data_IF_931215420047
#
_entry.id   IF_931215420047
#
_cell.length_a   1.000
_cell.length_b   1.000
_cell.length_c   1.000
_cell.angle_alpha   90.00
_cell.angle_beta   90.00
_cell.angle_gamma   90.00
#
_symmetry.space_group_name_H-M   'P 1'
#
loop_
_entity.id
_entity.type
_entity.pdbx_description
1 polymer ?
#
# COMPACT_ATOMS: atom_id res chain seq x y z
N UNK A 1 11.14 -12.90 -9.40
CA UNK A 1 12.18 -12.22 -8.14
C UNK A 1 12.69 -10.75 -8.46
N UNK A 2 12.62 -9.69 -7.76
CA UNK A 2 13.46 -8.27 -8.25
C UNK A 2 14.82 -8.81 -8.73
N UNK A 3 15.15 -8.37 -9.49
CA UNK A 3 16.34 -8.48 -10.29
C UNK A 3 17.28 -7.57 -9.87
N UNK A 4 17.04 -6.67 -9.55
CA UNK A 4 17.31 -5.13 -8.87
C UNK A 4 16.52 -4.37 -7.87
N UNK A 5 17.44 -3.82 -6.74
CA UNK A 5 16.32 -2.94 -5.40
C UNK A 5 15.87 -1.99 -6.02
N UNK A 6 14.45 -2.25 -6.03
CA UNK A 6 13.12 -1.57 -5.80
C UNK A 6 13.23 0.31 -5.35
N UNK A 7 13.36 1.20 -6.29
CA UNK A 7 13.75 2.77 -6.33
C UNK A 7 12.34 3.42 -6.45
N UNK A 8 12.08 3.99 -5.32
CA UNK A 8 10.96 4.91 -5.56
C UNK A 8 10.90 5.52 -4.59
N UNK A 9 9.31 6.28 -4.31
CA UNK A 9 9.38 6.95 -3.10
C UNK A 9 7.79 6.33 -2.34
N UNK A 10 8.00 6.82 -1.12
CA UNK A 10 7.10 6.40 0.02
C UNK A 10 6.31 7.32 0.61
N UNK A 11 5.10 7.40 1.09
CA UNK A 11 4.55 8.56 2.10
C UNK A 11 5.07 8.45 3.29
N UNK A 12 6.05 7.86 4.20
CA UNK A 12 5.47 7.20 5.80
C UNK A 12 6.48 8.29 5.79
N UNK A 13 7.86 8.48 5.76
CA UNK A 13 8.90 8.53 6.05
C UNK A 13 8.48 10.56 6.62
N UNK A 14 8.18 11.01 4.91
CA UNK A 14 7.78 12.94 5.27
C UNK A 14 6.90 13.41 5.84
N UNK A 15 5.46 12.33 5.46
CA UNK A 15 4.00 12.71 5.83
C UNK A 15 3.08 11.77 6.82
N UNK A 16 4.12 10.93 7.24
CA UNK A 16 3.16 9.82 8.18
C UNK A 16 2.23 9.68 7.95
N UNK A 17 1.04 9.34 9.51
CA UNK A 17 -0.09 9.72 9.38
C UNK A 17 -0.78 11.14 9.10
N UNK A 18 -0.62 11.53 8.53
CA UNK A 18 -0.91 12.92 8.17
C UNK A 18 -2.47 13.30 7.35
N UNK A 19 -3.85 13.05 8.07
CA UNK A 19 -4.93 12.69 7.79
C UNK A 19 -5.53 13.85 7.84
N UNK A 20 -5.18 15.20 8.15
CA UNK A 20 -6.29 16.53 8.22
C UNK A 20 -5.73 16.73 6.85
N UNK A 21 -6.81 16.71 5.84
CA UNK A 21 -6.26 17.72 4.56
C UNK A 21 -7.61 19.21 4.92
N UNK A 22 -7.67 19.43 5.76
CA UNK A 22 -8.34 21.05 5.97
C UNK A 22 -6.89 21.87 6.01
N UNK A 23 -6.48 21.66 7.11
CA UNK A 23 -5.28 22.50 7.94
C UNK A 23 -3.95 22.05 6.96
N UNK A 24 -3.56 20.93 6.11
CA UNK A 24 -2.92 20.61 5.39
C UNK A 24 -2.99 19.72 4.35
N UNK A 25 -3.97 20.78 3.26
CA UNK A 25 -4.34 20.31 1.98
C UNK A 25 -3.28 19.74 0.92
N UNK A 26 -1.95 19.78 1.23
CA UNK A 26 -1.07 19.82 0.27
C UNK A 26 0.02 18.53 1.15
N UNK A 27 -0.32 18.30 2.34
CA UNK A 27 0.43 17.04 3.38
C UNK A 27 -0.13 16.03 3.82
N UNK A 28 -1.54 16.17 3.75
CA UNK A 28 -2.59 15.28 4.04
C UNK A 28 -2.15 13.83 3.20
N UNK A 29 -2.46 12.64 3.71
CA UNK A 29 -2.55 11.05 2.59
C UNK A 29 -3.53 11.02 1.63
N UNK A 30 -3.42 11.72 0.28
CA UNK A 30 -4.66 11.86 -0.23
C UNK A 30 -4.23 11.69 -1.53
N UNK A 31 -5.21 11.50 -2.18
CA UNK A 31 -5.16 11.16 -4.11
C UNK A 31 -4.28 12.38 -4.56
N UNK A 32 -4.69 13.45 -3.98
CA UNK A 32 -4.18 14.71 -4.71
C UNK A 32 -2.44 15.24 -4.34
N UNK A 33 -2.27 14.25 -2.70
CA UNK A 33 -0.49 14.25 -2.55
C UNK A 33 -0.09 13.13 -3.84
N UNK A 34 -0.62 12.02 -3.64
CA UNK A 34 -0.34 10.89 -4.45
C UNK A 34 0.16 11.13 -5.67
N UNK A 35 -1.18 11.97 -6.66
CA UNK A 35 -0.91 12.33 -7.85
C UNK A 35 -0.01 13.34 -8.59
N UNK A 36 -0.16 14.81 -6.99
CA UNK A 36 0.77 15.75 -6.99
C UNK A 36 2.61 15.03 -7.08
N UNK A 37 2.97 14.51 -6.40
CA UNK A 37 4.42 13.54 -6.30
C UNK A 37 4.43 12.69 -7.49
N UNK A 38 3.81 11.94 -8.13
CA UNK A 38 3.48 11.63 -9.37
C UNK A 38 4.63 12.00 -10.41
N UNK A 39 3.54 13.56 -10.76
CA UNK A 39 3.82 14.30 -11.52
C UNK A 39 5.13 14.85 -11.65
N UNK A 40 5.88 14.51 -10.15
CA UNK A 40 6.87 15.60 -9.97
C UNK A 40 8.23 14.31 -9.98
N UNK A 41 7.70 13.34 -9.73
CA UNK A 41 9.05 11.99 -10.07
C UNK A 41 9.14 12.01 -11.95
N UNK A 42 8.29 12.29 -12.66
CA UNK A 42 8.34 12.24 -14.05
C UNK A 42 8.81 13.36 -14.61
N UNK A 43 8.55 14.24 -13.92
CA UNK A 43 8.83 16.05 -15.00
C UNK A 43 9.96 16.39 -14.45
N UNK A 44 10.59 16.05 -13.38
CA UNK A 44 11.93 16.28 -12.30
C UNK A 44 13.12 15.51 -12.61
N UNK A 45 12.62 14.28 -13.93
CA UNK A 45 13.88 13.15 -13.99
C UNK A 45 13.90 11.90 -13.19
N UNK A 46 13.15 11.96 -11.82
CA UNK A 46 13.55 10.66 -10.76
C UNK A 46 13.10 9.39 -11.74
N UNK A 47 11.94 9.87 -12.00
CA UNK A 47 11.31 8.77 -12.98
C UNK A 47 12.62 7.86 -14.10
N UNK A 48 13.20 8.61 -15.08
CA UNK A 48 14.03 8.27 -16.25
C UNK A 48 15.22 7.62 -15.15
N UNK A 49 15.81 8.20 -13.97
CA UNK A 49 16.65 7.91 -13.36
C UNK A 49 16.58 6.73 -12.59
N UNK A 50 15.56 6.29 -12.80
CA UNK A 50 14.66 4.64 -11.85
C UNK A 50 13.95 4.58 -10.91
N UNK A 51 13.98 5.97 -10.64
CA UNK A 51 12.80 6.02 -9.31
C UNK A 51 11.44 5.91 -9.85
N UNK A 52 10.75 4.20 -9.95
CA UNK A 52 9.68 3.55 -10.53
C UNK A 52 8.36 3.67 -9.59
N UNK A 53 8.70 3.19 -8.67
CA UNK A 53 7.70 2.94 -7.50
C UNK A 53 7.09 4.20 -6.74
N UNK A 54 5.90 4.22 -6.83
CA UNK A 54 5.13 5.32 -5.88
C UNK A 54 4.15 3.98 -4.81
N UNK A 55 4.30 4.29 -3.26
CA UNK A 55 3.87 3.62 -2.66
C UNK A 55 3.16 4.17 -1.35
N UNK A 56 1.99 3.99 -1.07
CA UNK A 56 1.00 4.41 -0.13
C UNK A 56 1.24 3.23 0.99
N UNK A 57 1.80 4.79 2.10
CA UNK A 57 2.13 4.35 3.82
C UNK A 57 0.61 4.38 4.20
N UNK A 58 0.64 3.46 5.45
CA UNK A 58 -0.73 3.18 6.44
C UNK A 58 -1.14 4.58 6.12
N UNK A 59 -2.35 4.62 6.92
CA UNK A 59 -3.71 5.58 7.34
C UNK A 59 -3.95 6.16 5.83
N UNK A 60 -4.00 5.35 4.69
CA UNK A 60 -4.75 5.47 3.07
C UNK A 60 -6.95 5.01 3.43
N UNK A 61 -6.31 3.93 4.16
CA UNK A 61 -8.37 3.16 4.22
C UNK A 61 -8.87 4.38 5.60
N UNK A 62 -10.17 4.13 5.07
CA UNK A 62 -11.41 4.02 6.03
C UNK A 62 -10.87 3.27 7.80
N UNK A 63 -11.73 4.00 8.75
CA UNK A 63 -11.46 2.94 9.93
C UNK A 63 -12.03 2.05 9.93
N UNK A 64 -13.28 1.39 9.09
CA UNK A 64 -13.77 0.22 8.96
C UNK A 64 -13.85 -0.44 7.73
N UNK A 65 -13.80 -1.91 7.19
CA UNK A 65 -13.64 -2.80 5.85
C UNK A 65 -15.10 -2.30 5.62
N UNK A 66 -15.51 -2.36 4.59
CA UNK A 66 -16.99 -2.63 3.83
C UNK A 66 -17.56 -3.89 4.88
N UNK A 67 -18.93 -3.48 5.42
CA UNK A 67 -19.22 -4.77 5.75
C UNK A 67 -20.08 -5.69 5.11
N UNK A 68 -19.97 -5.73 3.75
CA UNK A 68 -20.64 -6.95 3.11
C UNK A 68 -19.60 -7.34 2.36
N UNK A 69 -18.55 -6.72 1.86
CA UNK A 69 -17.47 -7.70 1.00
C UNK A 69 -15.93 -7.97 2.16
N UNK A 70 -16.04 -7.37 3.45
CA UNK A 70 -15.07 -7.12 4.30
C UNK A 70 -13.53 -6.76 3.61
N UNK A 71 -13.66 -6.07 2.59
CA UNK A 71 -12.81 -5.33 1.52
C UNK A 71 -12.43 -4.33 2.64
N UNK A 72 -10.76 -3.72 2.99
CA UNK A 72 -10.35 -2.52 2.92
C UNK A 72 -10.85 -1.60 2.13
N UNK A 73 -11.42 -0.11 2.54
CA UNK A 73 -11.94 0.89 2.09
C UNK A 73 -11.38 1.69 1.63
N UNK A 74 -10.87 2.28 0.95
CA UNK A 74 -10.01 3.62 0.96
C UNK A 74 -10.70 4.85 1.37
N UNK A 75 -10.47 5.70 2.39
CA UNK A 75 -11.00 7.08 3.11
C UNK A 75 -11.73 8.00 1.54
N UNK A 76 -12.98 7.85 1.60
CA UNK A 76 -13.77 8.46 0.68
C UNK A 76 -13.81 9.89 0.43
N UNK A 77 -13.17 10.74 1.67
CA UNK A 77 -12.33 12.02 1.29
C UNK A 77 -11.25 12.22 0.86
N UNK A 78 -10.18 11.38 1.25
CA UNK A 78 -9.21 11.66 0.41
C UNK A 78 -8.92 10.97 -0.66
N UNK A 79 -9.60 10.05 -0.76
CA UNK A 79 -9.33 8.90 -2.24
C UNK A 79 -11.14 9.36 -2.82
N UNK A 80 -11.48 10.05 -3.51
CA UNK A 80 -12.95 9.95 -3.69
C UNK A 80 -12.83 9.24 -4.88
N UNK A 81 -11.68 8.97 -6.24
CA UNK A 81 -12.06 8.05 -7.06
C UNK A 81 -11.74 6.92 -6.38
N UNK A 82 -11.23 5.97 -5.45
CA UNK A 82 -10.83 5.00 -4.91
C UNK A 82 -9.95 4.46 -5.16
N UNK A 83 -8.79 3.85 -4.70
CA UNK A 83 -7.34 3.33 -4.49
C UNK A 83 -7.02 2.73 -6.23
N UNK A 84 -7.98 2.19 -6.95
CA UNK A 84 -7.45 1.65 -7.97
C UNK A 84 -7.57 3.02 -9.14
N UNK A 85 -8.17 3.94 -8.76
CA UNK A 85 -8.05 5.11 -9.83
C UNK A 85 -6.73 5.56 -9.69
N UNK A 86 -6.11 5.36 -8.27
CA UNK A 86 -4.64 6.10 -8.15
C UNK A 86 -3.18 4.95 -8.74
N UNK A 87 -3.96 3.95 -8.84
CA UNK A 87 -2.97 2.57 -10.00
C UNK A 87 -3.05 3.27 -11.10
N UNK A 88 -3.70 3.14 -11.34
CA UNK A 88 -4.55 3.31 -13.24
C UNK A 88 -3.98 4.31 -13.15
N UNK A 89 -3.88 5.93 -12.48
CA UNK A 89 -2.73 6.93 -12.97
C UNK A 89 -1.78 7.43 -12.74
N UNK A 90 -0.91 6.50 -12.02
CA UNK A 90 0.48 6.46 -11.85
C UNK A 90 1.00 5.37 -12.76
N UNK A 91 0.57 4.32 -13.36
CA UNK A 91 0.69 3.29 -15.08
C UNK A 91 0.65 4.33 -16.00
N UNK A 92 -0.31 5.12 -16.00
CA UNK A 92 -0.13 6.14 -17.33
C UNK A 92 0.75 7.29 -17.15
N UNK A 93 1.27 7.31 -16.15
CA UNK A 93 2.86 7.87 -16.16
C UNK A 93 3.88 6.90 -16.16
N UNK A 94 4.14 5.92 -16.65
CA UNK A 94 4.87 4.87 -16.33
C UNK A 94 5.44 4.49 -15.58
N UNK A 95 4.83 4.77 -14.18
CA UNK A 95 5.39 4.61 -12.54
C UNK A 95 4.37 3.12 -12.18
N UNK A 96 5.05 2.56 -10.82
CA UNK A 96 4.01 1.36 -10.49
C UNK A 96 3.73 2.24 -9.14
N UNK A 97 2.66 1.22 -8.98
CA UNK A 97 1.56 1.51 -7.81
C UNK A 97 2.37 0.46 -6.69
N UNK A 98 2.16 0.90 -5.19
CA UNK A 98 3.05 0.16 -3.93
C UNK A 98 1.42 0.52 -2.93
N UNK A 99 1.18 -0.08 -2.67
CA UNK A 99 0.10 -0.16 -1.51
C UNK A 99 0.50 -0.79 0.07
N UNK A 100 0.16 -0.32 1.08
CA UNK A 100 0.46 -1.09 2.45
C UNK A 100 -0.56 -1.41 2.96
N UNK A 101 -0.38 -2.81 3.61
CA UNK A 101 -1.21 -3.83 4.56
C UNK A 101 -0.23 -3.88 5.69
N UNK A 102 -0.89 -4.53 7.03
CA UNK A 102 -0.86 -5.11 7.96
C UNK A 102 -1.09 -6.30 8.39
N UNK A 103 -0.39 -7.18 8.14
CA UNK A 103 -0.51 -8.88 9.10
C UNK A 103 -1.45 -9.13 9.99
N UNK A 104 -1.68 -8.02 11.00
CA UNK A 104 -1.98 -8.10 12.58
C UNK A 104 -3.25 -7.79 12.21
N UNK A 105 -4.10 -7.64 13.67
CA UNK A 105 -5.52 -7.01 13.55
C UNK A 105 -5.82 -5.82 13.06
N UNK A 106 -4.94 -5.18 13.64
CA UNK A 106 -4.85 -3.63 13.25
C UNK A 106 -3.49 -3.00 12.57
N UNK A 107 -3.46 -2.34 11.54
CA UNK A 107 -2.33 -1.62 11.05
C UNK A 107 -1.81 -0.87 12.57
N UNK A 108 0.19 -0.27 12.19
CA UNK A 108 0.33 0.43 13.26
C UNK A 108 -0.33 1.16 13.77
N UNK A 109 -1.11 2.25 13.05
CA UNK A 109 -1.89 3.56 13.51
C UNK A 109 -3.06 3.09 13.49
N UNK A 110 -3.51 1.53 13.51
CA UNK A 110 -4.94 1.25 14.14
C UNK A 110 -5.92 1.31 13.25
N UNK A 111 -5.54 1.22 11.50
CA UNK A 111 -6.43 1.05 10.78
C UNK A 111 -6.90 -0.91 10.82
N UNK A 112 -7.80 -0.82 9.74
CA UNK A 112 -7.96 -2.35 9.42
C UNK A 112 -6.94 -3.29 9.32
N UNK A 113 -6.44 -4.50 10.01
CA UNK A 113 -5.23 -5.42 9.74
C UNK A 113 -5.94 -6.84 9.22
N UNK A 114 -5.10 -7.10 8.16
CA UNK A 114 -5.24 -8.24 7.11
C UNK A 114 -5.19 -9.77 7.93
N UNK A 115 -5.09 -9.88 9.25
CA UNK A 115 -4.97 -11.32 10.07
C UNK A 115 -5.83 -12.55 9.58
N UNK A 116 -6.84 -11.52 9.61
CA UNK A 116 -8.31 -12.72 9.32
C UNK A 116 -8.88 -12.38 7.95
N UNK A 117 -8.68 -12.13 7.00
CA UNK A 117 -8.57 -11.41 5.84
C UNK A 117 -7.68 -11.55 4.40
N UNK A 118 -6.65 -12.55 5.13
CA UNK A 118 -5.65 -12.31 3.83
C UNK A 118 -6.07 -12.71 2.85
N UNK A 119 -7.01 -13.81 2.22
CA UNK A 119 -7.50 -14.14 1.12
C UNK A 119 -8.03 -12.89 0.37
N UNK A 120 -9.03 -12.18 1.22
CA UNK A 120 -10.49 -11.05 0.67
C UNK A 120 -8.90 -9.60 0.33
N UNK A 121 -7.89 -9.28 1.08
CA UNK A 121 -6.74 -8.89 0.79
C UNK A 121 -6.16 -8.63 -0.48
N UNK A 122 -5.73 -9.73 -0.01
CA UNK A 122 -5.10 -10.48 -1.82
C UNK A 122 -5.77 -10.27 -2.65
N UNK A 123 -6.81 -10.43 -2.98
CA UNK A 123 -7.41 -10.25 -4.23
C UNK A 123 -7.99 -8.78 -4.45
N UNK A 124 -8.20 -7.75 -3.73
CA UNK A 124 -8.27 -6.47 -3.55
C UNK A 124 -7.31 -5.93 -3.77
N UNK A 125 -5.81 -6.35 -3.32
CA UNK A 125 -4.15 -5.63 -4.02
C UNK A 125 -4.60 -6.10 -5.60
N UNK A 126 -4.89 -7.19 -6.01
CA UNK A 126 -4.77 -7.52 -7.32
C UNK A 126 -5.77 -6.80 -8.02
N UNK A 127 -6.96 -6.83 -7.86
CA UNK A 127 -8.35 -5.78 -8.48
C UNK A 127 -7.63 -4.28 -8.24
N UNK A 128 -7.25 -3.52 -7.31
CA UNK A 128 -6.35 -2.52 -7.41
C UNK A 128 -5.37 -2.33 -8.34
N UNK A 129 -4.93 -3.46 -9.03
CA UNK A 129 -3.99 -3.30 -10.14
C UNK A 129 -2.40 -2.72 -9.37
N UNK A 130 -2.41 -3.21 -7.84
CA UNK A 130 -0.93 -3.17 -7.11
C UNK A 130 0.22 -4.00 -7.79
N UNK A 131 1.47 -3.22 -7.84
CA UNK A 131 2.24 -3.68 -8.28
C UNK A 131 3.51 -4.02 -7.09
N UNK A 132 3.21 -3.68 -6.16
CA UNK A 132 3.96 -3.74 -4.42
C UNK A 132 3.23 -3.56 -3.82
N UNK A 133 3.51 -4.39 -2.68
CA UNK A 133 3.09 -5.04 -0.96
C UNK A 133 3.86 -4.92 0.07
N UNK A 134 3.66 -3.78 0.49
CA UNK A 134 4.59 -3.89 1.63
C UNK A 134 3.37 -4.21 3.09
N UNK A 135 3.78 -5.66 3.76
CA UNK A 135 3.22 -5.83 4.69
C UNK A 135 3.64 -5.74 6.02
N UNK A 136 3.62 -4.79 6.78
CA UNK A 136 4.02 -4.50 8.42
C UNK A 136 3.40 -5.81 9.14
N UNK A 137 3.51 -6.03 10.48
CA UNK A 137 3.75 -6.43 11.31
C UNK A 137 2.84 -6.73 12.54
N UNK A 138 2.56 -5.47 12.74
CA UNK A 138 1.87 -4.58 14.51
C UNK A 138 0.58 -5.35 14.68
N UNK A 139 0.28 -5.40 16.08
CA UNK A 139 -1.17 -6.01 16.40
C UNK A 139 -0.97 -7.74 16.12
N UNK A 140 -0.04 -8.20 16.22
CA UNK A 140 0.21 -9.78 15.51
C UNK A 140 1.41 -10.33 16.40
N UNK A 141 0.60 -11.47 17.17
CA UNK A 141 1.81 -12.09 17.93
C UNK A 141 3.06 -12.43 17.22
N UNK A 142 4.32 -12.58 17.75
CA UNK A 142 5.78 -12.87 16.64
C UNK A 142 5.52 -14.25 16.25
N UNK A 143 5.24 -15.13 16.83
CA UNK A 143 5.44 -16.17 16.78
C UNK A 143 4.43 -16.95 15.59
N UNK A 144 3.28 -16.37 15.14
CA UNK A 144 2.56 -16.76 13.91
C UNK A 144 2.95 -15.80 12.95
N UNK A 145 3.80 -15.09 13.01
CA UNK A 145 3.41 -13.70 11.40
C UNK A 145 4.51 -14.14 10.73
N UNK A 146 5.72 -15.11 11.02
CA UNK A 146 6.24 -15.67 9.86
C UNK A 146 5.18 -16.33 8.78
N UNK A 147 4.67 -17.33 9.46
CA UNK A 147 3.24 -18.42 8.56
C UNK A 147 2.26 -17.44 7.90
N UNK A 148 1.80 -16.55 8.73
CA UNK A 148 1.09 -15.02 8.09
C UNK A 148 1.60 -14.72 6.85
N UNK A 149 3.02 -14.73 6.83
CA UNK A 149 3.71 -13.73 5.61
C UNK A 149 3.34 -15.03 4.47
N UNK A 150 3.99 -16.39 4.64
CA UNK A 150 4.01 -17.43 3.91
C UNK A 150 2.50 -17.51 3.56
N UNK A 151 1.52 -17.33 3.87
CA UNK A 151 0.58 -17.89 3.93
C UNK A 151 -0.14 -16.47 2.20
N UNK A 152 0.48 -15.09 2.52
CA UNK A 152 -0.10 -14.30 2.10
C UNK A 152 0.31 -14.00 0.93
N UNK A 153 1.80 -14.40 0.56
CA UNK A 153 2.87 -14.70 -0.10
C UNK A 153 2.42 -15.32 -1.47
N UNK A 154 1.62 -16.58 -0.85
CA UNK A 154 0.89 -17.75 -1.54
C UNK A 154 -0.34 -17.21 -2.37
N UNK A 155 -1.01 -16.22 -1.66
CA UNK A 155 -2.51 -16.24 -1.95
C UNK A 155 -2.04 -14.74 -3.16
N UNK A 156 -0.89 -14.27 -3.24
CA UNK A 156 -0.60 -13.46 -3.73
C UNK A 156 -0.67 -13.55 -5.26
N UNK A 157 0.79 -14.61 -5.08
CA UNK A 157 1.25 -15.70 -6.35
C UNK A 157 -0.32 -16.13 -7.00
N UNK A 158 -1.37 -16.86 -6.47
CA UNK A 158 -2.72 -17.35 -6.41
C UNK A 158 -3.89 -16.08 -7.41
N UNK A 159 -3.22 -15.14 -7.56
CA UNK A 159 -3.90 -13.56 -7.78
C UNK A 159 -3.93 -14.08 -10.11
N UNK A 160 -2.36 -14.50 -10.15
CA UNK A 160 -2.40 -14.49 -11.23
C UNK A 160 -1.33 -13.01 -11.63
N UNK A 161 -1.46 -12.06 -10.60
CA UNK A 161 -0.69 -10.13 -10.77
C UNK A 161 0.53 -10.87 -10.19
N UNK A 162 1.65 -10.42 -11.01
CA UNK A 162 3.55 -9.98 -10.30
C UNK A 162 3.15 -8.72 -10.01
N UNK A 163 3.41 -9.36 -8.45
CA UNK A 163 3.53 -8.35 -7.53
C UNK A 163 5.23 -9.04 -6.68
N UNK A 164 5.55 -7.27 -6.46
CA UNK A 164 6.48 -7.26 -5.37
C UNK A 164 6.10 -7.19 -3.96
N UNK A 165 7.03 -7.84 -2.92
CA UNK A 165 6.24 -8.47 -1.66
C UNK A 165 7.33 -7.87 -0.79
N UNK A 166 6.87 -7.06 0.07
CA UNK A 166 8.26 -6.14 0.99
C UNK A 166 7.62 -6.97 2.38
N UNK A 167 8.13 -7.28 3.65
CA UNK A 167 8.21 -7.79 4.95
C UNK A 167 8.64 -7.17 5.68
N UNK A 168 8.18 -6.49 6.57
CA UNK A 168 8.36 -5.66 7.73
C UNK A 168 8.44 -6.61 8.87
N UNK A 169 9.52 -7.53 9.19
CA UNK A 169 9.74 -8.87 10.02
C UNK A 169 11.34 -8.57 10.60
N UNK A 170 11.66 -8.34 11.54
CA UNK A 170 13.36 -8.99 11.88
C UNK A 170 12.88 -10.30 11.73
N UNK A 171 13.61 -11.05 10.50
CA UNK A 171 14.14 -12.32 10.28
C UNK A 171 15.26 -12.60 11.43
N UNK A 172 15.15 -12.03 12.88
CA UNK A 172 15.72 -12.71 13.85
C UNK A 172 15.76 -14.18 13.56
N UNK A 173 17.06 -14.27 12.34
CA UNK A 173 17.99 -15.66 12.10
C UNK A 173 18.76 -16.25 13.72
#
# INVERSE_FOLDING_TARGET
MATVPPMGWMTWQRFRCQIDCLNYPEGCISEKLIKRTANRLVLDGWRDVGYRYVIIDDCWPEWKRDSKTNEIVADNKRFPNGIKSVGQYLHSKNLRFGIYLDYGTRTCEGYPGSMNYLEVDAKSVAKWEADYVKMDGCNSPENIMPDGYGKFSKLLNATGRAMEYLLNGSLHY
#
